data_IF_064648319741
#
_entry.id   IF_064648319741
#
_cell.length_a   1.000
_cell.length_b   1.000
_cell.length_c   1.000
_cell.angle_alpha   90.00
_cell.angle_beta   90.00
_cell.angle_gamma   90.00
#
_symmetry.space_group_name_H-M   'P 1'
#
loop_
_entity.id
_entity.type
_entity.pdbx_description
1 polymer ?
#
# COMPACT_ATOMS: atom_id res chain seq x y z
N UNK A 1 12.86 1.34 2.74
CA UNK A 1 11.71 0.48 3.03
C UNK A 1 12.16 -0.70 3.88
N UNK A 2 12.08 -1.11 5.26
CA UNK A 2 12.54 -2.69 5.20
C UNK A 2 11.60 -3.66 4.14
N UNK A 3 12.46 -4.20 3.51
CA UNK A 3 11.78 -5.56 2.50
C UNK A 3 11.79 -6.52 2.93
N UNK A 4 10.66 -6.83 4.10
CA UNK A 4 10.69 -8.14 4.49
C UNK A 4 10.16 -9.25 3.56
N UNK A 5 10.91 -10.07 2.81
CA UNK A 5 11.07 -10.94 1.62
C UNK A 5 10.50 -12.33 1.82
N UNK A 6 8.76 -12.27 1.42
CA UNK A 6 8.24 -13.99 1.15
C UNK A 6 8.96 -14.55 0.55
N UNK A 7 9.78 -15.77 0.42
CA UNK A 7 10.28 -16.72 0.50
C UNK A 7 9.89 -18.29 0.04
N UNK A 8 10.55 -18.68 -0.82
CA UNK A 8 10.49 -20.34 -1.41
C UNK A 8 11.52 -21.00 -0.97
N UNK A 9 11.43 -21.78 -0.16
CA UNK A 9 12.41 -22.63 0.49
C UNK A 9 12.16 -24.30 0.35
N UNK A 10 13.26 -24.74 0.46
CA UNK A 10 13.44 -26.38 0.96
C UNK A 10 14.36 -26.86 2.58
N UNK A 11 14.00 -27.62 2.84
CA UNK A 11 14.76 -27.78 4.30
C UNK A 11 15.73 -28.88 4.17
N UNK A 12 16.92 -28.95 4.26
CA UNK A 12 18.03 -29.91 4.20
C UNK A 12 18.07 -31.14 4.83
N UNK A 13 17.01 -31.79 4.94
CA UNK A 13 17.01 -33.00 5.62
C UNK A 13 18.19 -33.90 5.63
N UNK A 14 19.35 -34.08 5.27
CA UNK A 14 20.53 -34.77 4.88
C UNK A 14 21.03 -34.05 6.27
N UNK A 15 21.23 -33.08 6.09
CA UNK A 15 21.79 -31.79 7.07
C UNK A 15 21.09 -31.94 8.62
N UNK A 16 19.85 -32.10 8.49
CA UNK A 16 19.05 -31.62 10.20
C UNK A 16 17.89 -33.36 10.17
N UNK A 17 17.93 -34.33 9.69
CA UNK A 17 17.39 -35.19 9.87
C UNK A 17 16.55 -35.47 11.18
N UNK A 18 16.43 -35.33 11.92
CA UNK A 18 15.82 -35.13 13.35
C UNK A 18 15.01 -34.29 13.57
N UNK A 19 14.96 -33.02 12.89
CA UNK A 19 14.09 -31.61 13.19
C UNK A 19 12.62 -31.94 12.86
N UNK A 20 11.98 -32.87 12.18
CA UNK A 20 10.77 -32.62 12.25
C UNK A 20 10.39 -32.18 10.90
N UNK A 21 11.48 -32.08 9.91
CA UNK A 21 11.10 -30.59 8.85
C UNK A 21 10.26 -31.49 7.55
N UNK A 22 9.70 -30.88 7.12
CA UNK A 22 8.62 -31.42 5.95
C UNK A 22 9.48 -31.47 4.50
N UNK A 23 8.68 -32.62 3.85
CA UNK A 23 9.71 -32.53 2.45
C UNK A 23 8.95 -31.50 1.62
N UNK A 24 10.03 -30.77 0.14
CA UNK A 24 9.23 -30.26 -0.68
C UNK A 24 9.11 -28.67 -0.29
N UNK A 25 8.61 -28.17 -1.25
CA UNK A 25 8.62 -26.53 -1.22
C UNK A 25 8.14 -25.84 0.07
N UNK A 26 8.63 -25.10 0.94
CA UNK A 26 7.67 -24.31 2.12
C UNK A 26 7.69 -23.09 1.50
N UNK A 27 7.19 -22.05 1.97
CA UNK A 27 6.87 -20.53 1.86
C UNK A 27 7.00 -20.06 3.07
N UNK A 28 7.82 -19.13 3.47
CA UNK A 28 8.19 -18.23 4.70
C UNK A 28 8.77 -16.56 4.52
N UNK A 29 9.37 -16.66 5.76
CA UNK A 29 10.17 -15.19 5.78
C UNK A 29 11.69 -15.67 6.14
N UNK A 30 12.71 -14.51 5.56
CA UNK A 30 14.10 -14.86 6.83
C UNK A 30 13.66 -14.45 7.91
N UNK A 31 14.31 -15.18 8.43
CA UNK A 31 14.23 -15.11 10.21
C UNK A 31 15.40 -14.00 10.42
N UNK A 32 16.46 -13.67 10.21
CA UNK A 32 17.24 -12.08 10.19
C UNK A 32 17.12 -11.07 9.54
N UNK A 33 15.73 -11.05 8.57
CA UNK A 33 15.05 -10.01 8.13
C UNK A 33 14.28 -9.42 9.06
N UNK A 34 13.47 -10.85 9.20
CA UNK A 34 12.06 -10.46 10.40
C UNK A 34 12.48 -9.68 11.44
N UNK A 35 13.97 -9.85 12.49
CA UNK A 35 14.31 -9.81 13.59
C UNK A 35 14.98 -8.25 13.18
N UNK A 36 15.07 -7.64 12.13
CA UNK A 36 15.79 -6.07 12.14
C UNK A 36 14.05 -5.36 12.38
N UNK A 37 13.39 -5.61 11.90
CA UNK A 37 11.99 -5.15 12.65
C UNK A 37 10.76 -5.53 13.41
N UNK A 38 10.58 -6.97 13.79
CA UNK A 38 10.03 -7.74 14.54
C UNK A 38 11.11 -8.19 15.57
N UNK A 39 11.79 -8.04 16.28
CA UNK A 39 12.74 -8.92 16.98
C UNK A 39 12.10 -9.81 17.68
N UNK A 40 11.28 -9.15 18.87
CA UNK A 40 10.21 -10.22 19.14
C UNK A 40 9.47 -11.57 19.05
N UNK A 41 9.43 -11.36 17.33
CA UNK A 41 8.91 -12.40 16.72
C UNK A 41 9.89 -13.68 16.51
N UNK A 42 11.41 -13.16 16.56
CA UNK A 42 12.21 -14.21 16.52
C UNK A 42 13.06 -15.31 17.44
N UNK A 43 12.97 -16.49 17.72
CA UNK A 43 13.47 -17.12 18.91
C UNK A 43 14.82 -17.54 17.82
N UNK A 44 16.20 -17.76 18.83
CA UNK A 44 17.38 -18.15 18.72
C UNK A 44 17.50 -19.64 19.57
N UNK A 45 17.73 -20.98 19.29
CA UNK A 45 18.21 -21.72 19.97
C UNK A 45 19.90 -21.96 20.48
N UNK A 46 20.24 -22.92 21.29
CA UNK A 46 21.75 -23.07 21.68
C UNK A 46 22.74 -22.69 20.35
N UNK A 47 22.10 -23.55 19.79
CA UNK A 47 23.09 -23.71 18.28
C UNK A 47 23.25 -22.58 17.60
N UNK A 48 22.22 -20.95 17.93
CA UNK A 48 22.67 -20.09 16.99
C UNK A 48 21.27 -19.90 16.16
N UNK A 49 20.79 -21.08 15.73
CA UNK A 49 19.50 -21.42 14.65
C UNK A 49 18.49 -20.05 14.98
N UNK A 50 17.89 -19.20 13.86
CA UNK A 50 16.40 -18.41 13.99
C UNK A 50 15.61 -19.08 13.84
N UNK A 51 14.19 -18.93 14.49
CA UNK A 51 12.94 -19.25 13.84
C UNK A 51 12.15 -18.26 13.96
N UNK A 52 11.27 -17.85 13.01
CA UNK A 52 10.07 -17.34 13.15
C UNK A 52 8.73 -17.65 13.82
N UNK A 53 8.36 -17.01 14.45
CA UNK A 53 6.99 -16.86 15.64
C UNK A 53 5.68 -16.70 14.29
N UNK A 54 5.56 -17.72 13.48
CA UNK A 54 4.29 -17.31 12.94
C UNK A 54 3.25 -17.54 13.12
N UNK A 55 2.56 -17.94 14.30
CA UNK A 55 1.09 -17.72 15.41
C UNK A 55 1.01 -16.30 15.90
N UNK A 56 2.22 -15.97 16.03
CA UNK A 56 2.45 -14.12 16.32
C UNK A 56 1.79 -13.35 15.25
N UNK A 57 2.18 -13.88 13.80
CA UNK A 57 2.21 -12.67 12.84
C UNK A 57 1.10 -13.06 11.94
N UNK A 58 0.01 -13.65 12.36
CA UNK A 58 -1.97 -13.46 12.26
C UNK A 58 -1.82 -11.88 13.16
N UNK A 59 -1.81 -11.55 14.13
CA UNK A 59 -2.58 -11.00 14.97
C UNK A 59 -1.84 -9.31 14.65
N UNK A 60 -0.92 -9.29 13.81
CA UNK A 60 -0.05 -8.00 13.10
C UNK A 60 -0.61 -7.75 11.96
N UNK A 61 -0.80 -8.84 11.23
CA UNK A 61 -1.42 -8.88 9.65
C UNK A 61 -2.42 -8.14 9.78
N UNK A 62 -3.47 -9.03 10.66
CA UNK A 62 -4.88 -8.70 10.72
C UNK A 62 -4.74 -6.67 10.71
N UNK A 63 -4.15 -6.05 11.54
CA UNK A 63 -3.68 -4.40 12.53
C UNK A 63 -3.48 -4.30 11.21
N UNK A 64 -2.09 -4.88 9.90
CA UNK A 64 -1.49 -4.29 8.56
C UNK A 64 -2.97 -4.08 8.02
N UNK A 65 -3.67 -5.19 7.71
CA UNK A 65 -4.48 -5.14 6.73
C UNK A 65 -5.69 -3.93 7.19
N UNK A 66 -5.88 -3.88 8.45
CA UNK A 66 -6.68 -2.41 8.68
C UNK A 66 -6.82 -1.33 8.95
N UNK A 67 -4.76 -1.12 8.79
CA UNK A 67 -4.33 0.35 8.68
C UNK A 67 -4.30 0.24 7.01
N UNK A 68 -3.79 -0.81 5.96
CA UNK A 68 -3.90 -0.57 4.69
C UNK A 68 -5.41 -0.28 4.49
N UNK A 69 -6.46 -0.44 4.80
CA UNK A 69 -7.69 -0.28 4.78
C UNK A 69 -8.43 1.21 4.87
N UNK A 70 -7.47 1.52 5.95
CA UNK A 70 -7.92 2.87 6.65
C UNK A 70 -6.96 3.59 5.78
N UNK A 71 -5.83 3.76 4.83
CA UNK A 71 -5.67 4.25 3.88
C UNK A 71 -6.15 4.34 2.54
N UNK A 72 -6.57 3.17 2.15
CA UNK A 72 -7.78 3.18 0.88
C UNK A 72 -8.63 3.67 0.90
N UNK A 73 -9.75 3.86 2.21
CA UNK A 73 -10.75 4.87 2.97
C UNK A 73 -10.17 6.73 2.51
N UNK A 74 -9.28 6.37 3.29
CA UNK A 74 -8.48 7.85 3.03
C UNK A 74 -8.39 8.42 1.48
N UNK A 75 -7.32 7.38 0.81
CA UNK A 75 -7.36 8.14 -0.92
C UNK A 75 -8.27 8.08 -1.82
N UNK A 76 -9.72 7.08 -1.32
CA UNK A 76 -10.85 7.11 -1.93
C UNK A 76 -11.59 8.53 -1.72
N UNK A 77 -11.70 8.77 -0.26
CA UNK A 77 -12.37 10.05 0.07
C UNK A 77 -11.25 11.47 -1.19
N UNK A 78 -10.26 11.36 -1.24
CA UNK A 78 -9.15 11.96 -1.62
C UNK A 78 -9.77 12.55 -3.47
N UNK A 79 -9.53 11.18 -3.33
CA UNK A 79 -10.29 10.82 -5.31
C UNK A 79 -11.39 11.87 -5.76
N UNK A 80 -12.76 11.16 -4.35
CA UNK A 80 -13.75 11.82 -4.82
C UNK A 80 -13.84 12.98 -4.42
N UNK A 81 -13.30 14.01 -3.74
CA UNK A 81 -13.01 15.28 -3.39
C UNK A 81 -12.46 16.02 -4.81
N UNK A 82 -11.41 15.18 -5.32
CA UNK A 82 -10.38 15.94 -6.55
C UNK A 82 -11.90 16.07 -8.03
N UNK A 83 -12.55 14.48 -7.95
CA UNK A 83 -13.70 14.49 -8.82
C UNK A 83 -15.07 15.85 -8.79
N UNK A 84 -15.06 15.81 -7.69
CA UNK A 84 -15.90 17.54 -7.46
C UNK A 84 -15.15 18.88 -7.86
N UNK A 85 -13.86 18.80 -7.40
CA UNK A 85 -13.30 20.20 -7.96
C UNK A 85 -13.00 20.24 -9.38
N UNK A 86 -12.71 19.29 -10.13
CA UNK A 86 -12.57 18.98 -11.50
C UNK A 86 -14.14 19.51 -12.45
N UNK A 87 -15.09 18.64 -12.04
CA UNK A 87 -16.37 19.17 -12.03
C UNK A 87 -16.82 20.87 -11.98
N UNK A 88 -16.61 21.34 -10.73
CA UNK A 88 -16.64 22.64 -10.43
C UNK A 88 -15.83 23.90 -11.28
N UNK A 89 -14.23 23.25 -11.69
CA UNK A 89 -13.67 23.56 -12.72
C UNK A 89 -14.10 24.01 -14.15
N UNK A 90 -14.95 23.02 -14.64
CA UNK A 90 -15.39 22.84 -15.95
C UNK A 90 -16.45 23.51 -15.81
N UNK A 91 -17.62 23.70 -15.02
CA UNK A 91 -18.33 24.50 -14.82
C UNK A 91 -17.99 25.79 -15.19
N UNK A 92 -17.25 26.53 -14.09
CA UNK A 92 -16.58 27.57 -14.20
C UNK A 92 -15.85 28.28 -15.75
N UNK A 93 -15.28 27.36 -16.32
CA UNK A 93 -14.53 27.48 -17.76
C UNK A 93 -15.67 27.89 -18.42
N UNK A 94 -17.08 27.29 -18.32
CA UNK A 94 -17.89 27.50 -19.27
C UNK A 94 -18.44 28.27 -18.92
N UNK A 95 -18.97 29.40 -17.33
CA UNK A 95 -19.48 30.54 -17.58
C UNK A 95 -18.21 32.13 -17.69
N UNK A 96 -16.87 31.01 -18.22
CA UNK A 96 -15.74 32.26 -18.33
C UNK A 96 -16.22 32.44 -19.96
N UNK A 97 -15.87 31.22 -20.43
CA UNK A 97 -16.46 31.15 -22.17
C UNK A 97 -17.78 32.32 -22.71
N UNK A 98 -18.91 31.99 -21.71
CA UNK A 98 -20.39 32.70 -21.99
C UNK A 98 -19.83 34.16 -21.50
N UNK A 99 -19.11 34.50 -20.68
CA UNK A 99 -18.84 35.96 -20.20
C UNK A 99 -18.07 36.86 -21.09
N UNK A 100 -16.87 35.93 -22.08
CA UNK A 100 -15.84 36.00 -23.11
C UNK A 100 -16.72 36.51 -24.18
N UNK A 101 -17.43 35.77 -24.68
CA UNK A 101 -18.41 35.77 -25.95
C UNK A 101 -19.63 37.42 -25.67
N UNK A 102 -20.29 37.39 -24.44
CA UNK A 102 -20.64 38.40 -24.11
C UNK A 102 -20.41 39.69 -24.10
N UNK A 103 -19.18 39.48 -23.16
CA UNK A 103 -18.02 41.50 -23.96
C UNK A 103 -17.93 41.26 -25.39
N UNK A 104 -17.34 40.43 -25.92
CA UNK A 104 -17.06 40.87 -27.36
C UNK A 104 -18.29 41.52 -28.25
N UNK A 105 -19.60 40.67 -28.00
CA UNK A 105 -20.65 41.23 -28.59
C UNK A 105 -21.19 42.49 -27.85
N UNK A 106 -20.77 43.03 -26.88
CA UNK A 106 -21.14 44.42 -26.27
C UNK A 106 -20.03 45.34 -26.91
N UNK A 107 -19.08 45.28 -27.40
CA UNK A 107 -17.72 46.14 -27.72
C UNK A 107 -18.28 45.75 -29.35
N UNK A 108 -18.57 44.70 -29.99
CA UNK A 108 -19.14 44.95 -31.43
C UNK A 108 -20.10 45.78 -31.41
N UNK A 109 -21.22 46.12 -30.60
CA UNK A 109 -22.50 47.10 -30.34
C UNK A 109 -22.28 48.32 -30.10
N UNK A 110 -20.85 48.65 -29.37
CA UNK A 110 -20.83 50.21 -28.86
C UNK A 110 -20.26 50.58 -30.17
N UNK A 111 -19.00 50.00 -30.74
CA UNK A 111 -18.35 50.43 -31.99
C UNK A 111 -19.69 50.74 -33.40
N UNK A 112 -20.31 50.16 -33.13
CA UNK A 112 -21.64 50.50 -34.16
C UNK A 112 -22.24 51.96 -33.64
N UNK A 113 -22.02 52.27 -32.82
CA UNK A 113 -22.91 53.59 -32.47
C UNK A 113 -21.95 55.14 -32.14
#
# INVERSE_FOLDING_TARGET
MIKLRGVTFEWDLQKFPNNGFGKGVQYGLIAQEVEKVLPELVKENAEGYKAVAYDKLTALLIEAIKEQQNEIETLQRKNKELEIQEKKINELEEKIEKLTQLTNTLIEQKVEK
#
